data_IF_970354594673
#
_entry.id   IF_970354594673
#
_cell.length_a   1.000
_cell.length_b   1.000
_cell.length_c   1.000
_cell.angle_alpha   90.00
_cell.angle_beta   90.00
_cell.angle_gamma   90.00
#
_symmetry.space_group_name_H-M   'P 1'
#
loop_
_entity.id
_entity.type
_entity.pdbx_description
1 polymer ?
#
# COMPACT_ATOMS: atom_id res chain seq x y z
N UNK A 1 -25.25 -3.62 7.13
CA UNK A 1 -24.01 -3.40 8.25
C UNK A 1 -23.00 -4.09 7.68
N UNK A 2 -21.99 -4.08 7.30
CA UNK A 2 -20.68 -4.90 7.34
C UNK A 2 -19.63 -3.95 6.47
N UNK A 3 -19.10 -3.35 7.79
CA UNK A 3 -17.86 -2.17 7.42
C UNK A 3 -16.70 -2.86 8.60
N UNK A 4 -16.36 -3.89 8.14
CA UNK A 4 -15.70 -4.94 8.91
C UNK A 4 -13.89 -5.65 8.44
N UNK A 5 -13.51 -5.36 7.44
CA UNK A 5 -12.60 -6.12 7.16
C UNK A 5 -11.04 -5.81 6.22
N UNK A 6 -11.38 -4.14 6.89
CA UNK A 6 -9.86 -3.63 6.34
C UNK A 6 -8.70 -2.75 7.47
N UNK A 7 -9.09 -3.29 8.31
CA UNK A 7 -8.36 -2.50 9.58
C UNK A 7 -6.94 -3.54 10.16
N UNK A 8 -7.18 -4.52 9.48
CA UNK A 8 -6.40 -5.66 10.34
C UNK A 8 -4.42 -5.30 10.32
N UNK A 9 -4.50 -3.66 9.19
CA UNK A 9 -2.95 -3.51 9.41
C UNK A 9 -2.93 -1.91 9.60
N UNK A 10 -3.40 -1.32 10.36
CA UNK A 10 -3.01 0.05 10.60
C UNK A 10 -1.58 -0.09 11.36
N UNK A 11 -1.00 0.55 10.32
CA UNK A 11 0.63 0.75 10.70
C UNK A 11 1.13 2.20 11.33
N UNK A 12 0.36 3.06 11.02
CA UNK A 12 0.01 4.94 10.97
C UNK A 12 1.40 5.50 10.06
N UNK A 13 1.91 4.59 8.62
CA UNK A 13 2.43 5.00 7.71
C UNK A 13 2.11 4.30 6.58
N UNK A 14 2.48 4.69 5.44
CA UNK A 14 2.36 4.36 4.11
C UNK A 14 3.47 2.96 4.08
N UNK A 15 2.70 1.49 3.41
CA UNK A 15 3.68 0.65 3.47
C UNK A 15 3.34 -0.30 2.35
N UNK A 16 4.07 -1.04 1.38
CA UNK A 16 4.09 -1.68 0.77
C UNK A 16 3.58 -3.24 0.69
N UNK A 17 2.38 -3.45 0.10
CA UNK A 17 1.80 -4.92 0.40
C UNK A 17 1.30 -5.26 -0.69
N UNK A 18 1.40 -6.64 -1.04
CA UNK A 18 1.05 -7.16 -2.42
C UNK A 18 -0.77 -7.27 -2.73
N UNK A 19 -1.00 -6.54 -3.63
CA UNK A 19 -2.48 -5.84 -3.82
C UNK A 19 -3.10 -6.79 -4.59
N UNK A 20 -2.39 -7.80 -5.16
CA UNK A 20 -2.89 -9.41 -5.98
C UNK A 20 -1.61 -10.19 -7.01
N UNK A 21 -2.39 -11.51 -6.87
CA UNK A 21 -1.43 -12.05 -7.87
C UNK A 21 -2.13 -12.99 -9.14
N UNK A 22 -1.55 -12.42 -9.90
CA UNK A 22 -2.07 -12.09 -11.39
C UNK A 22 -1.35 -14.19 -11.43
N UNK A 23 -2.53 -14.83 -12.71
CA UNK A 23 -2.43 -16.15 -12.80
C UNK A 23 -1.29 -16.92 -13.20
N UNK A 24 0.07 -16.25 -13.53
CA UNK A 24 1.26 -16.42 -13.89
C UNK A 24 2.71 -16.41 -12.42
N UNK A 25 1.38 -16.19 -11.65
CA UNK A 25 2.18 -16.15 -10.30
C UNK A 25 3.24 -14.78 -9.98
N UNK A 26 2.64 -14.03 -11.31
CA UNK A 26 3.29 -12.48 -10.79
C UNK A 26 2.70 -11.54 -9.83
N UNK A 27 3.03 -10.72 -9.17
CA UNK A 27 2.76 -10.43 -7.73
C UNK A 27 2.84 -8.70 -8.55
N UNK A 28 1.13 -7.92 -8.02
CA UNK A 28 0.98 -6.79 -8.40
C UNK A 28 1.22 -6.07 -6.67
N UNK A 29 1.98 -5.07 -6.52
CA UNK A 29 1.96 -4.41 -5.80
C UNK A 29 1.02 -3.18 -5.62
N UNK A 30 0.93 -2.78 -4.54
CA UNK A 30 0.19 -1.62 -3.77
C UNK A 30 0.54 -0.89 -2.97
N UNK A 31 0.11 0.14 -2.36
CA UNK A 31 0.58 0.94 -1.15
C UNK A 31 -1.08 0.73 -0.59
N UNK A 32 -0.22 0.84 0.91
CA UNK A 32 -1.66 0.59 1.82
C UNK A 32 -1.26 2.26 2.55
N UNK A 33 -2.48 2.76 2.77
CA UNK A 33 -2.25 3.97 3.87
C UNK A 33 -2.18 3.58 6.05
N UNK A 34 -1.76 4.82 6.05
CA UNK A 34 -1.80 4.52 7.16
C UNK A 34 -2.67 3.75 8.04
N UNK A 35 -3.91 3.89 7.72
CA UNK A 35 -5.23 3.35 8.20
C UNK A 35 -5.12 1.57 7.67
N UNK A 36 -4.59 1.42 6.80
CA UNK A 36 -4.65 -0.32 6.16
C UNK A 36 -5.73 -0.02 5.49
N UNK A 37 -6.06 0.75 4.50
CA UNK A 37 -6.72 1.12 3.37
C UNK A 37 -5.94 1.09 2.33
N UNK A 38 -6.40 0.84 1.07
CA UNK A 38 -5.45 0.72 -0.32
C UNK A 38 -5.38 2.41 -0.86
N UNK A 39 -4.63 2.99 -1.48
CA UNK A 39 -3.93 3.85 -1.82
C UNK A 39 -4.83 4.32 -3.33
N UNK A 40 -5.60 4.68 -3.29
CA UNK A 40 -6.14 4.94 -4.69
C UNK A 40 -5.89 5.81 -5.26
N UNK A 41 -5.45 5.32 -6.93
CA UNK A 41 -5.55 6.27 -7.93
C UNK A 41 -6.40 6.40 -9.39
N UNK A 42 -7.06 7.52 -9.73
CA UNK A 42 -8.01 7.26 -10.77
C UNK A 42 -9.05 6.47 -10.35
N UNK A 43 -9.23 6.34 -9.05
CA UNK A 43 -10.52 5.46 -8.79
C UNK A 43 -10.60 3.99 -8.63
N UNK A 44 -8.96 3.78 -8.79
CA UNK A 44 -8.51 2.13 -8.86
C UNK A 44 -7.44 2.03 -7.54
N UNK A 45 -7.54 0.74 -7.05
CA UNK A 45 -5.85 0.84 -6.41
C UNK A 45 -4.74 1.23 -7.24
N UNK A 46 -3.75 1.68 -6.64
CA UNK A 46 -2.45 2.02 -7.35
C UNK A 46 -2.30 0.81 -7.19
N UNK A 47 -1.14 0.55 -8.41
CA UNK A 47 -0.70 -0.66 -9.09
C UNK A 47 0.71 -0.88 -9.02
N UNK A 48 1.63 -1.23 -9.39
CA UNK A 48 3.03 -1.59 -9.27
C UNK A 48 3.32 -3.38 -10.02
N UNK A 49 4.03 -3.22 -10.82
CA UNK A 49 4.36 -4.41 -11.49
C UNK A 49 5.48 -4.84 -10.55
N UNK A 50 6.66 -3.60 -10.26
CA UNK A 50 7.96 -3.74 -9.38
C UNK A 50 7.78 -3.68 -8.03
N UNK A 51 7.93 -4.40 -7.06
CA UNK A 51 7.99 -4.15 -5.71
C UNK A 51 9.21 -2.49 -5.33
N UNK A 52 10.03 -2.63 -6.35
CA UNK A 52 10.62 -1.06 -5.84
C UNK A 52 10.10 -0.18 -6.15
N UNK A 53 8.90 -0.14 -6.84
CA UNK A 53 8.58 1.20 -7.41
C UNK A 53 6.88 1.46 -6.41
N UNK A 54 6.47 0.58 -5.95
CA UNK A 54 5.85 0.43 -4.94
C UNK A 54 6.34 1.48 -3.81
N UNK A 55 7.95 0.78 -3.28
CA UNK A 55 8.55 1.37 -2.22
C UNK A 55 8.94 2.68 -2.08
N UNK A 56 9.16 3.11 -3.45
CA UNK A 56 9.59 4.83 -3.80
C UNK A 56 7.80 5.57 -3.48
N UNK A 57 6.89 5.11 -4.35
CA UNK A 57 5.75 5.49 -3.87
C UNK A 57 5.15 6.12 -2.19
N UNK A 58 5.45 4.86 -1.78
CA UNK A 58 5.09 4.84 -0.38
C UNK A 58 5.95 5.81 0.40
N UNK A 59 7.17 5.82 0.22
CA UNK A 59 8.62 6.50 0.76
C UNK A 59 8.23 7.96 0.63
N UNK A 60 7.89 8.43 -0.72
CA UNK A 60 7.84 9.49 -0.88
C UNK A 60 6.49 9.96 -0.25
N UNK A 61 5.44 9.53 -0.29
CA UNK A 61 4.21 9.65 0.60
C UNK A 61 4.31 9.64 2.06
N UNK A 62 5.14 8.87 3.11
CA UNK A 62 5.59 9.03 4.12
C UNK A 62 6.30 10.35 4.07
N UNK A 63 7.33 10.99 3.47
CA UNK A 63 8.37 12.29 3.23
C UNK A 63 7.13 13.19 3.61
N UNK A 64 6.28 13.36 2.66
CA UNK A 64 5.77 14.20 2.35
C UNK A 64 4.16 14.13 3.58
N UNK A 65 3.78 13.37 3.61
CA UNK A 65 2.79 13.59 5.35
C UNK A 65 4.03 13.32 6.76
N UNK A 66 4.85 13.47 6.62
CA UNK A 66 6.19 13.21 7.78
C UNK A 66 5.80 12.73 8.65
N UNK A 67 5.94 11.21 8.18
CA UNK A 67 5.04 9.71 8.36
C UNK A 67 6.41 9.43 8.99
N UNK A 68 7.05 8.35 9.53
CA UNK A 68 8.43 7.57 9.79
C UNK A 68 8.03 6.60 9.97
N UNK A 69 8.44 5.19 8.61
CA UNK A 69 8.09 3.75 9.17
C UNK A 69 9.08 3.49 10.19
N UNK A 70 8.79 2.62 10.65
CA UNK A 70 10.01 1.55 11.89
C UNK A 70 10.95 1.10 10.60
N UNK A 71 12.39 1.50 11.01
CA UNK A 71 13.50 0.74 10.43
C UNK A 71 13.70 -0.45 10.85
N UNK A 72 13.56 -1.35 9.67
CA UNK A 72 13.55 -3.10 9.84
C UNK A 72 14.63 -3.48 9.68
#
# INVERSE_FOLDING_TARGET
MSDSEHAEHATGYYYVDTLRTLQDNTPIWGVRRPDGSWRMEMGTAEMHVRRDHAERSAGQLNQINNLTPPQV
#
